data_IF_774999040165
#
_entry.id   IF_774999040165
#
_cell.length_a   1.000
_cell.length_b   1.000
_cell.length_c   1.000
_cell.angle_alpha   90.00
_cell.angle_beta   90.00
_cell.angle_gamma   90.00
#
_symmetry.space_group_name_H-M   'P 1'
#
loop_
_entity.id
_entity.type
_entity.pdbx_description
1 polymer ?
#
# COMPACT_ATOMS: atom_id res chain seq x y z
N UNK A 1 63.37 50.20 7.09
CA UNK A 1 61.69 49.89 6.39
C UNK A 1 61.09 49.18 6.24
N UNK A 2 59.76 48.42 6.93
CA UNK A 2 59.08 47.83 6.59
C UNK A 2 58.53 46.66 8.01
N UNK A 3 57.49 47.06 8.39
CA UNK A 3 56.81 47.27 9.41
C UNK A 3 55.63 45.18 9.69
N UNK A 4 55.61 45.68 11.05
CA UNK A 4 54.90 44.33 11.24
C UNK A 4 53.53 44.39 11.08
N UNK A 5 52.54 43.61 11.21
CA UNK A 5 50.84 43.38 11.95
C UNK A 5 51.58 41.85 12.48
N UNK A 6 51.54 41.65 13.91
CA UNK A 6 49.70 41.65 14.74
C UNK A 6 48.68 40.53 14.14
N UNK A 7 48.76 39.64 14.84
CA UNK A 7 47.63 38.75 14.94
C UNK A 7 47.07 38.39 15.90
N UNK A 8 45.85 39.03 16.48
CA UNK A 8 44.86 38.92 17.40
C UNK A 8 44.39 37.74 17.22
N UNK A 9 44.79 36.06 18.52
CA UNK A 9 44.02 35.18 19.23
C UNK A 9 42.80 35.86 19.65
N UNK A 10 41.34 36.14 19.39
CA UNK A 10 41.03 36.30 20.44
C UNK A 10 40.30 34.95 20.66
N UNK A 11 40.34 34.87 22.04
CA UNK A 11 39.87 33.63 22.79
C UNK A 11 38.00 34.18 22.72
N UNK A 12 37.28 33.21 22.70
CA UNK A 12 36.20 32.80 22.63
C UNK A 12 35.75 31.17 22.93
N UNK A 13 35.86 31.04 24.37
CA UNK A 13 34.88 29.87 24.89
C UNK A 13 33.42 30.23 24.37
N UNK A 14 32.52 29.25 23.96
CA UNK A 14 31.48 28.48 23.72
C UNK A 14 31.09 27.37 23.90
N UNK A 15 30.76 26.75 24.98
CA UNK A 15 29.83 25.58 24.71
C UNK A 15 28.72 25.76 24.49
N UNK A 16 28.34 25.16 24.47
CA UNK A 16 26.82 24.94 23.89
C UNK A 16 26.04 23.26 23.78
N UNK A 17 26.07 22.75 24.85
CA UNK A 17 24.92 21.41 25.37
C UNK A 17 23.52 22.19 24.86
N UNK A 18 22.87 21.28 23.60
CA UNK A 18 21.98 22.10 23.02
C UNK A 18 21.21 20.75 23.64
N UNK A 19 20.33 21.34 24.24
CA UNK A 19 18.86 20.45 24.65
C UNK A 19 18.08 21.23 23.74
N UNK A 20 18.09 20.23 22.42
CA UNK A 20 17.41 20.59 21.83
C UNK A 20 15.90 20.20 21.98
N UNK A 21 14.92 20.87 22.52
CA UNK A 21 13.47 20.53 22.91
C UNK A 21 13.24 20.19 21.56
N UNK A 22 12.93 18.70 21.23
CA UNK A 22 12.03 18.58 20.13
C UNK A 22 10.95 19.26 19.65
N UNK A 23 10.03 19.25 18.34
CA UNK A 23 9.06 20.40 18.10
C UNK A 23 8.63 19.38 18.24
N UNK A 24 7.00 20.18 18.82
CA UNK A 24 5.75 19.49 19.33
C UNK A 24 5.39 18.21 17.94
N UNK A 25 5.87 18.76 16.67
CA UNK A 25 5.44 17.74 15.57
C UNK A 25 6.28 16.43 15.78
N UNK A 26 7.19 16.37 16.20
CA UNK A 26 8.23 15.43 16.36
C UNK A 26 7.45 14.27 17.28
N UNK A 27 7.15 15.06 18.35
CA UNK A 27 6.38 14.18 19.35
C UNK A 27 5.20 13.55 19.39
N UNK A 28 4.59 13.72 17.87
CA UNK A 28 3.08 13.71 17.23
C UNK A 28 3.31 12.52 16.68
N UNK A 29 4.34 12.41 15.57
CA UNK A 29 4.92 11.22 14.61
C UNK A 29 5.11 9.93 15.86
N UNK A 30 4.18 8.43 15.47
CA UNK A 30 4.61 7.52 16.42
C UNK A 30 5.49 6.61 16.02
N UNK A 31 6.52 6.70 16.30
CA UNK A 31 7.53 5.52 16.18
C UNK A 31 7.26 4.60 14.51
N UNK A 32 8.47 4.51 14.43
CA UNK A 32 8.08 3.48 12.83
C UNK A 32 8.32 2.31 13.43
N UNK A 33 7.04 1.31 13.00
CA UNK A 33 7.32 -0.01 13.58
C UNK A 33 7.19 -0.66 12.02
N UNK A 34 8.19 -1.78 12.22
CA UNK A 34 8.27 -2.45 11.12
C UNK A 34 7.58 -3.81 11.35
N UNK A 35 7.12 -4.30 10.09
CA UNK A 35 6.26 -5.51 10.25
C UNK A 35 6.71 -6.45 9.05
N UNK A 36 7.01 -7.88 9.35
CA UNK A 36 7.72 -8.55 8.53
C UNK A 36 6.84 -9.24 7.17
N UNK A 37 7.62 -8.70 6.01
CA UNK A 37 7.00 -9.04 4.63
C UNK A 37 5.97 -10.29 4.72
N UNK A 38 6.04 -11.57 5.59
CA UNK A 38 5.68 -12.66 5.21
C UNK A 38 4.15 -12.72 6.18
N UNK A 39 4.50 -11.91 7.11
CA UNK A 39 3.47 -11.19 8.43
C UNK A 39 2.15 -10.52 7.67
N UNK A 40 2.81 -9.55 6.30
CA UNK A 40 1.48 -8.65 5.47
C UNK A 40 0.75 -10.03 4.44
N UNK A 41 1.56 -10.84 4.10
CA UNK A 41 0.88 -11.62 3.43
C UNK A 41 -0.25 -12.54 4.12
N UNK A 42 -0.01 -13.29 5.02
CA UNK A 42 -0.53 -14.30 5.65
C UNK A 42 -1.95 -13.06 6.17
N UNK A 43 -1.73 -11.83 6.54
CA UNK A 43 -2.82 -11.00 6.86
C UNK A 43 -3.92 -10.81 5.77
N UNK A 44 -3.69 -10.63 4.70
CA UNK A 44 -4.23 -10.11 3.21
C UNK A 44 -4.61 -11.43 3.00
N UNK A 45 -3.88 -12.48 3.01
CA UNK A 45 -4.82 -13.81 2.62
C UNK A 45 -5.85 -14.46 3.69
N UNK A 46 -5.65 -14.28 4.94
CA UNK A 46 -7.02 -14.08 5.89
C UNK A 46 -7.98 -12.75 5.74
N UNK A 47 -7.55 -12.00 5.92
CA UNK A 47 -8.76 -10.96 5.26
C UNK A 47 -9.68 -11.50 4.59
N UNK A 48 -8.95 -11.69 3.05
CA UNK A 48 -9.94 -12.35 2.01
C UNK A 48 -10.78 -13.45 2.80
N UNK A 49 -9.99 -14.20 3.14
CA UNK A 49 -11.23 -15.35 3.69
C UNK A 49 -12.10 -15.34 5.16
N UNK A 50 -11.68 -14.13 5.49
CA UNK A 50 -12.50 -13.63 6.76
C UNK A 50 -13.44 -13.14 6.32
N UNK A 51 -13.39 -12.44 4.78
CA UNK A 51 -14.55 -11.47 4.50
C UNK A 51 -15.46 -12.41 3.25
N UNK A 52 -14.82 -13.46 2.65
CA UNK A 52 -15.62 -14.51 2.29
C UNK A 52 -16.26 -15.69 2.96
N UNK A 53 -15.94 -15.18 4.60
CA UNK A 53 -16.91 -16.51 4.96
C UNK A 53 -18.23 -16.66 5.22
N UNK A 54 -19.07 -17.69 4.75
CA UNK A 54 -20.45 -17.91 4.42
C UNK A 54 -20.66 -18.02 5.85
N UNK A 55 -22.33 -17.59 6.25
CA UNK A 55 -22.89 -17.76 7.44
C UNK A 55 -23.47 -19.22 6.69
N UNK A 56 -23.18 -20.17 7.87
CA UNK A 56 -23.54 -21.63 7.75
C UNK A 56 -25.20 -22.01 7.54
N UNK A 57 -25.77 -22.03 6.38
CA UNK A 57 -26.93 -22.54 6.25
C UNK A 57 -26.78 -23.79 5.31
N UNK A 58 -27.44 -24.60 6.27
CA UNK A 58 -27.30 -26.08 5.50
C UNK A 58 -28.30 -26.59 4.40
N UNK A 59 -28.27 -26.97 3.78
CA UNK A 59 -29.53 -28.03 2.78
C UNK A 59 -30.19 -27.60 1.72
N UNK A 60 -30.04 -27.75 0.26
CA UNK A 60 -30.78 -28.87 -0.17
C UNK A 60 -30.67 -29.30 -2.31
N UNK A 61 -29.80 -30.12 -2.56
CA UNK A 61 -28.73 -30.45 -3.40
C UNK A 61 -29.99 -30.60 -5.00
N UNK A 62 -29.75 -30.12 -5.60
CA UNK A 62 -30.11 -30.45 -7.06
C UNK A 62 -30.81 -29.11 -8.31
N UNK A 63 -31.65 -28.45 -7.60
CA UNK A 63 -32.29 -27.49 -8.83
C UNK A 63 -31.36 -26.33 -8.17
N UNK A 64 -30.24 -26.16 -7.18
CA UNK A 64 -29.38 -25.37 -6.92
C UNK A 64 -28.39 -24.56 -7.96
N UNK A 65 -28.18 -25.67 -8.89
CA UNK A 65 -26.45 -24.45 -9.36
C UNK A 65 -26.94 -23.69 -10.31
N UNK A 66 -27.93 -23.45 -10.41
CA UNK A 66 -28.32 -22.75 -11.43
C UNK A 66 -28.15 -21.00 -10.68
N UNK A 67 -28.93 -21.31 -9.58
CA UNK A 67 -29.24 -20.14 -8.53
C UNK A 67 -27.67 -19.71 -7.56
N UNK A 68 -26.80 -21.31 -7.57
CA UNK A 68 -25.84 -20.99 -6.82
C UNK A 68 -24.82 -20.19 -7.77
N UNK A 69 -24.43 -20.00 -9.11
CA UNK A 69 -23.43 -19.44 -9.59
C UNK A 69 -24.08 -18.36 -9.54
N UNK A 70 -25.33 -17.47 -9.53
CA UNK A 70 -25.68 -16.54 -9.78
C UNK A 70 -25.30 -15.32 -8.05
N UNK A 71 -25.72 -16.44 -7.33
CA UNK A 71 -25.38 -16.19 -5.95
C UNK A 71 -23.77 -15.94 -5.34
N UNK A 72 -23.10 -16.94 -6.02
CA UNK A 72 -21.96 -17.27 -5.69
C UNK A 72 -20.92 -15.37 -6.98
N UNK A 73 -21.62 -15.23 -7.47
CA UNK A 73 -21.27 -14.14 -8.57
C UNK A 73 -21.39 -12.82 -7.67
N UNK A 74 -22.65 -12.74 -6.95
CA UNK A 74 -23.07 -11.57 -6.04
C UNK A 74 -22.72 -11.70 -4.86
N UNK A 75 -22.17 -12.75 -4.03
CA UNK A 75 -21.42 -13.06 -3.11
C UNK A 75 -19.94 -12.61 -3.21
N UNK A 76 -19.17 -12.96 -4.68
CA UNK A 76 -17.92 -12.56 -4.69
C UNK A 76 -17.82 -10.73 -4.85
N UNK A 77 -19.10 -10.21 -5.76
CA UNK A 77 -19.10 -8.52 -5.90
C UNK A 77 -19.00 -8.45 -4.14
N UNK A 78 -20.12 -8.32 -3.53
CA UNK A 78 -20.16 -8.11 -2.32
C UNK A 78 -18.73 -7.82 -1.91
N UNK A 79 -18.40 -9.10 -1.81
CA UNK A 79 -16.46 -8.90 -1.12
C UNK A 79 -15.86 -7.80 -1.79
N UNK A 80 -15.95 -8.43 -2.81
CA UNK A 80 -15.14 -7.08 -3.60
C UNK A 80 -15.37 -5.78 -3.21
N UNK A 81 -16.91 -5.31 -2.95
CA UNK A 81 -16.98 -3.88 -2.76
C UNK A 81 -16.43 -3.99 -1.08
N UNK A 82 -16.37 -4.77 0.07
CA UNK A 82 -15.74 -4.20 1.49
C UNK A 82 -14.75 -4.43 1.05
N UNK A 83 -14.00 -4.99 0.18
CA UNK A 83 -12.80 -4.79 0.46
C UNK A 83 -11.84 -3.56 -0.78
N UNK A 84 -12.72 -3.02 -1.12
CA UNK A 84 -12.50 -1.71 -1.83
C UNK A 84 -12.56 -0.80 -0.85
N UNK A 85 -13.49 -1.18 0.01
CA UNK A 85 -13.76 -0.06 1.25
C UNK A 85 -12.31 0.50 2.19
N UNK A 86 -11.98 -0.86 2.30
CA UNK A 86 -10.90 -1.26 3.32
C UNK A 86 -9.79 -0.70 2.65
N UNK A 87 -9.37 -0.91 1.11
CA UNK A 87 -8.29 -0.55 0.40
C UNK A 87 -8.48 1.19 0.09
N UNK A 88 -9.96 1.75 -0.23
CA UNK A 88 -9.56 3.29 -0.02
C UNK A 88 -9.73 3.97 1.50
N UNK A 89 -9.89 3.33 2.31
CA UNK A 89 -9.70 3.69 3.52
C UNK A 89 -8.07 3.91 4.16
N UNK A 90 -7.43 2.70 3.73
CA UNK A 90 -6.62 2.50 4.12
C UNK A 90 -5.16 3.58 3.28
N UNK A 91 -5.31 3.47 1.94
CA UNK A 91 -4.80 3.95 0.46
C UNK A 91 -4.82 5.66 0.46
N UNK A 92 -5.97 6.08 1.06
CA UNK A 92 -6.20 7.59 1.65
C UNK A 92 -5.57 7.76 2.74
N UNK A 93 -5.75 7.18 3.80
CA UNK A 93 -4.55 7.36 5.21
C UNK A 93 -2.76 7.12 4.91
N UNK A 94 -2.65 6.55 3.94
CA UNK A 94 -1.01 6.08 3.76
C UNK A 94 -0.73 7.34 2.59
N UNK A 95 -2.12 7.48 1.57
CA UNK A 95 -1.34 9.01 0.95
C UNK A 95 -1.35 9.93 1.48
N UNK A 96 -1.90 10.24 2.18
CA UNK A 96 -1.69 11.65 3.28
C UNK A 96 -0.73 11.33 4.29
N UNK A 97 -0.31 10.11 4.71
CA UNK A 97 0.87 10.33 5.31
C UNK A 97 2.57 10.40 4.45
N UNK A 98 2.19 10.00 2.97
CA UNK A 98 3.68 10.15 2.40
C UNK A 98 3.36 11.13 1.62
N UNK A 99 2.22 11.84 1.28
CA UNK A 99 2.67 13.68 1.02
C UNK A 99 2.43 14.82 1.50
N UNK A 100 2.42 13.99 3.27
CA UNK A 100 2.76 15.33 4.23
C UNK A 100 3.38 16.28 3.75
N UNK A 101 4.55 15.86 3.60
CA UNK A 101 5.59 17.34 2.84
C UNK A 101 6.04 17.65 1.81
N UNK A 102 5.41 16.64 1.09
CA UNK A 102 5.35 16.98 -0.91
C UNK A 102 4.18 18.28 -0.91
N UNK A 103 4.97 19.02 -1.90
CA UNK A 103 4.31 20.28 -2.72
C UNK A 103 2.78 19.36 -3.11
N UNK A 104 1.70 20.11 -3.11
CA UNK A 104 0.16 19.32 -4.00
C UNK A 104 0.83 19.09 -5.46
N UNK A 105 0.15 17.75 -6.11
CA UNK A 105 0.05 17.42 -7.36
C UNK A 105 -0.56 18.44 -8.33
N UNK A 106 -0.09 19.01 -9.35
CA UNK A 106 -0.12 20.08 -10.24
C UNK A 106 -1.05 19.29 -11.34
N UNK A 107 -0.10 18.30 -11.88
CA UNK A 107 -0.62 17.56 -12.87
C UNK A 107 -1.12 15.49 -12.77
N UNK A 108 -1.92 15.22 -13.70
CA UNK A 108 -2.40 14.07 -13.49
C UNK A 108 -0.33 13.00 -13.41
N UNK A 109 0.63 13.03 -14.33
CA UNK A 109 1.74 12.52 -14.48
C UNK A 109 2.25 11.92 -12.92
N UNK A 110 2.16 13.49 -12.46
CA UNK A 110 3.02 13.35 -10.93
C UNK A 110 2.72 12.59 -9.98
N UNK A 111 1.04 12.94 -10.26
CA UNK A 111 0.25 11.53 -9.23
C UNK A 111 1.01 10.29 -9.91
N UNK A 112 0.49 9.45 -11.04
CA UNK A 112 0.78 8.63 -11.32
C UNK A 112 2.55 8.42 -11.15
N UNK A 113 3.20 9.17 -11.44
CA UNK A 113 4.32 8.75 -11.08
C UNK A 113 4.93 8.61 -9.09
N UNK A 114 3.79 9.35 -8.65
CA UNK A 114 4.16 9.29 -7.11
C UNK A 114 3.44 7.74 -6.82
N UNK A 115 2.28 7.40 -7.31
CA UNK A 115 1.80 5.98 -7.41
C UNK A 115 2.72 4.75 -7.49
N UNK A 116 3.63 5.01 -9.02
CA UNK A 116 4.88 3.75 -9.68
C UNK A 116 6.06 3.58 -8.94
N UNK A 117 6.01 4.87 -7.92
CA UNK A 117 7.75 4.96 -7.02
C UNK A 117 7.24 4.98 -5.94
N UNK A 118 6.80 6.39 -5.37
CA UNK A 118 6.70 6.53 -3.45
C UNK A 118 5.91 5.37 -3.48
N UNK A 119 4.18 5.20 -3.99
CA UNK A 119 3.22 4.22 -3.02
C UNK A 119 4.04 2.92 -3.11
N UNK A 120 4.35 2.69 -4.46
CA UNK A 120 4.31 1.13 -4.63
C UNK A 120 5.78 1.09 -3.64
N UNK A 121 6.96 1.78 -3.86
CA UNK A 121 8.02 1.48 -2.51
C UNK A 121 7.32 1.20 -1.41
N UNK A 122 6.96 2.45 -0.97
CA UNK A 122 6.58 2.53 0.35
C UNK A 122 5.41 1.26 0.89
N UNK A 123 4.69 0.41 -0.18
CA UNK A 123 4.11 -0.75 -0.39
C UNK A 123 4.92 -2.04 0.23
N UNK A 124 5.24 -1.92 -1.22
CA UNK A 124 6.38 -3.75 -1.30
C UNK A 124 7.16 -3.84 -1.67
N UNK A 125 8.41 -2.41 -1.40
CA UNK A 125 9.50 -2.10 -1.28
C UNK A 125 10.65 -2.51 -2.59
N UNK A 126 9.28 -1.69 -3.78
CA UNK A 126 9.87 -2.25 -4.96
C UNK A 126 9.00 -1.13 -5.47
N UNK A 127 9.36 -0.61 -6.98
CA UNK A 127 8.89 0.11 -7.62
C UNK A 127 7.78 -0.30 -8.79
N UNK A 128 6.85 0.17 -9.43
CA UNK A 128 6.70 -0.54 -10.96
C UNK A 128 6.69 -1.10 -11.50
N UNK A 129 6.44 -2.32 -11.98
CA UNK A 129 7.92 -3.01 -13.50
C UNK A 129 7.40 -2.35 -14.50
N UNK A 130 6.25 -1.80 -15.10
CA UNK A 130 5.89 -1.33 -16.25
C UNK A 130 4.42 -0.24 -16.43
N UNK A 131 4.96 1.11 -16.86
CA UNK A 131 3.69 2.04 -16.69
C UNK A 131 3.36 2.15 -17.78
N UNK A 132 2.07 1.44 -18.82
CA UNK A 132 1.74 2.14 -20.22
C UNK A 132 0.71 2.99 -19.66
N UNK A 133 0.48 4.10 -20.77
CA UNK A 133 -0.79 5.11 -21.34
C UNK A 133 -0.98 5.02 -22.68
N UNK A 134 -2.28 5.50 -22.78
CA UNK A 134 -2.92 5.48 -23.97
C UNK A 134 -2.86 7.40 -24.27
N UNK A 135 -1.72 7.85 -23.41
CA UNK A 135 -2.37 9.90 -23.41
C UNK A 135 -3.80 10.23 -23.13
N UNK A 136 -4.38 9.53 -23.30
CA UNK A 136 -6.05 9.87 -23.27
C UNK A 136 -6.58 9.69 -21.70
N UNK A 137 -5.69 9.63 -20.68
CA UNK A 137 -6.36 9.57 -19.17
C UNK A 137 -6.16 8.09 -18.74
N UNK A 138 -6.01 6.95 -19.95
CA UNK A 138 -5.65 6.06 -19.11
C UNK A 138 -4.84 5.48 -18.70
N UNK A 139 -4.07 4.34 -17.76
CA UNK A 139 -3.01 4.51 -17.47
C UNK A 139 -2.67 2.64 -16.78
N UNK A 140 -2.10 2.13 -17.18
CA UNK A 140 -1.82 0.61 -16.76
C UNK A 140 -0.26 -0.09 -16.43
N UNK A 141 -0.53 -0.17 -14.59
CA UNK A 141 0.27 -0.30 -13.90
C UNK A 141 0.50 -1.79 -14.24
N UNK A 142 1.47 -2.49 -14.59
CA UNK A 142 2.05 -3.83 -14.14
C UNK A 142 3.19 -4.08 -13.20
N UNK A 143 2.62 -5.21 -12.36
CA UNK A 143 3.88 -5.74 -11.53
C UNK A 143 4.19 -7.68 -11.70
N UNK A 144 4.95 -7.52 -12.39
CA UNK A 144 5.13 -8.89 -13.01
C UNK A 144 5.41 -10.22 -11.73
N UNK A 145 5.85 -9.83 -10.75
CA UNK A 145 5.97 -10.43 -9.53
C UNK A 145 5.57 -9.71 -8.15
N UNK A 146 3.99 -9.54 -8.45
CA UNK A 146 3.63 -9.41 -7.11
C UNK A 146 3.12 -10.62 -5.90
N UNK A 147 4.20 -10.12 -5.01
CA UNK A 147 4.64 -11.43 -3.97
C UNK A 147 3.23 -11.32 -3.27
N UNK A 148 2.30 -11.47 -3.08
CA UNK A 148 1.13 -11.52 -2.58
C UNK A 148 0.59 -12.37 -2.42
N UNK A 149 0.46 -12.88 -4.54
CA UNK A 149 -0.83 -13.53 -4.94
C UNK A 149 0.50 -14.64 -5.49
N UNK A 150 1.80 -14.71 -5.17
CA UNK A 150 3.07 -15.91 -5.34
C UNK A 150 2.64 -17.09 -4.20
N UNK A 151 2.49 -16.81 -2.49
CA UNK A 151 2.21 -16.94 -1.61
C UNK A 151 0.49 -17.83 -1.52
N UNK A 152 -0.58 -17.74 -2.63
CA UNK A 152 -1.67 -18.09 -2.85
C UNK A 152 -1.45 -19.44 -2.47
N UNK A 153 -2.07 -20.03 -2.02
CA UNK A 153 -2.14 -21.76 -1.93
C UNK A 153 -3.44 -22.30 -1.10
N UNK A 154 -4.83 -23.09 -2.17
CA UNK A 154 -5.29 -23.41 -1.37
C UNK A 154 -5.34 -25.47 -0.89
N UNK A 155 -5.76 -25.37 -0.32
CA UNK A 155 -6.29 -26.91 0.32
C UNK A 155 -7.22 -27.52 -0.82
N UNK A 156 -8.21 -26.69 -1.75
CA UNK A 156 -8.89 -26.95 -2.85
C UNK A 156 -8.27 -27.26 -4.06
N UNK A 157 -6.72 -26.76 -3.98
CA UNK A 157 -6.21 -26.65 -5.13
C UNK A 157 -5.76 -25.98 -6.19
N UNK A 158 -5.45 -25.77 -6.98
CA UNK A 158 -4.94 -24.74 -8.19
C UNK A 158 -5.50 -24.08 -8.96
N UNK A 159 -7.68 -24.33 -8.92
CA UNK A 159 -7.97 -23.79 -9.59
C UNK A 159 -9.14 -22.89 -8.48
N UNK A 160 -8.93 -23.25 -7.47
CA UNK A 160 -9.33 -22.16 -6.25
C UNK A 160 -8.61 -21.43 -5.57
N UNK A 161 -7.00 -21.45 -5.75
CA UNK A 161 -6.24 -20.83 -5.40
C UNK A 161 -6.35 -19.34 -6.55
N UNK A 162 -6.45 -20.35 -8.09
CA UNK A 162 -6.68 -18.77 -8.90
C UNK A 162 -7.64 -18.00 -8.91
N UNK A 163 -8.82 -18.77 -8.10
CA UNK A 163 -9.82 -18.02 -8.08
C UNK A 163 -9.83 -16.75 -7.01
N UNK A 164 -9.55 -17.16 -5.93
CA UNK A 164 -9.25 -16.88 -4.73
C UNK A 164 -8.08 -15.49 -5.15
N UNK A 165 -6.90 -15.93 -5.99
CA UNK A 165 -5.77 -14.52 -6.51
C UNK A 165 -7.07 -13.44 -7.44
N UNK A 166 -8.27 -13.83 -8.76
CA UNK A 166 -8.36 -12.89 -9.56
C UNK A 166 -9.11 -12.25 -8.14
N UNK A 167 -9.43 -11.95 -7.02
CA UNK A 167 -10.33 -11.81 -6.09
C UNK A 167 -9.19 -10.81 -5.96
N UNK A 168 -8.59 -11.06 -4.89
CA UNK A 168 -7.01 -10.15 -4.63
C UNK A 168 -6.62 -9.10 -5.58
N UNK A 169 -6.57 -9.96 -7.13
CA UNK A 169 -5.90 -8.75 -7.86
C UNK A 169 -7.36 -7.88 -8.47
N UNK A 170 -8.20 -7.99 -8.10
CA UNK A 170 -9.19 -7.01 -8.80
C UNK A 170 -9.23 -5.82 -7.97
N UNK A 171 -8.67 -5.63 -6.67
CA UNK A 171 -8.47 -4.43 -5.93
C UNK A 171 -7.40 -3.69 -6.55
N UNK A 172 -6.49 -3.96 -6.71
CA UNK A 172 -5.15 -3.46 -7.68
C UNK A 172 -5.60 -2.67 -8.67
N UNK A 173 -6.46 -2.95 -9.58
CA UNK A 173 -7.24 -2.40 -10.94
C UNK A 173 -7.73 -0.86 -10.39
N UNK A 174 -8.25 -0.39 -9.12
CA UNK A 174 -8.48 0.76 -8.79
C UNK A 174 -7.80 1.77 -7.72
N UNK A 175 -6.34 2.10 -7.96
CA UNK A 175 -6.11 3.39 -7.36
C UNK A 175 -5.29 3.97 -8.56
#
# INVERSE_FOLDING_TARGET
MSSRPSIQISSSSKSASSLVTPSPATLADPPMCYVDGAMMDYFLIKVINTLHRKPQRLDHQSQFLFRENAAVDEEEEATRTRLEAIGLHVGMNFAERLCRDRSLFTETLDVIKFVCKDLWTACWDRQVDNLRTNHRGIYVLQDNAFKTITRLSSSEGQADATCKAKLSTSQCLWA
#
